data_IF_792326429368
#
_entry.id   IF_792326429368
#
_cell.length_a   1.000
_cell.length_b   1.000
_cell.length_c   1.000
_cell.angle_alpha   90.00
_cell.angle_beta   90.00
_cell.angle_gamma   90.00
#
_symmetry.space_group_name_H-M   'P 1'
#
loop_
_entity.id
_entity.type
_entity.pdbx_description
1 polymer ?
#
# COMPACT_ATOMS: atom_id res chain seq x y z
N UNK A 1 -20.96 -23.40 -5.78
CA UNK A 1 -20.17 -23.12 -5.34
C UNK A 1 -19.88 -22.84 -4.28
N UNK A 2 -19.05 -23.39 -3.11
CA UNK A 2 -18.69 -23.33 -1.49
C UNK A 2 -18.06 -22.27 -1.09
N UNK A 3 -18.72 -21.53 -0.75
CA UNK A 3 -18.22 -19.65 0.25
C UNK A 3 -17.72 -21.23 1.29
N UNK A 4 -16.07 -20.62 1.04
CA UNK A 4 -15.29 -21.67 2.03
C UNK A 4 -15.52 -19.75 3.53
N UNK A 5 -16.34 -20.17 4.40
CA UNK A 5 -16.28 -19.24 5.77
C UNK A 5 -15.25 -19.48 6.41
N UNK A 6 -13.95 -18.21 6.10
CA UNK A 6 -13.07 -18.31 6.53
C UNK A 6 -13.36 -17.48 7.94
N UNK A 7 -12.87 -17.98 9.02
CA UNK A 7 -12.66 -17.68 10.23
C UNK A 7 -12.00 -15.79 10.45
N UNK A 8 -12.76 -15.10 11.57
CA UNK A 8 -12.47 -14.00 11.56
C UNK A 8 -11.00 -13.98 12.02
N UNK A 9 -10.04 -15.01 12.67
CA UNK A 9 -8.94 -15.00 12.76
C UNK A 9 -7.92 -15.35 12.25
N UNK A 10 -8.48 -15.94 10.65
CA UNK A 10 -7.81 -15.68 9.78
C UNK A 10 -7.21 -14.87 8.74
N UNK A 11 -9.17 -14.07 9.23
CA UNK A 11 -8.82 -12.89 8.15
C UNK A 11 -7.88 -11.58 9.02
N UNK A 12 -7.77 -11.75 10.58
CA UNK A 12 -7.04 -10.78 10.99
C UNK A 12 -5.92 -11.23 10.83
N UNK A 13 -4.92 -12.60 10.53
CA UNK A 13 -3.70 -12.82 10.23
C UNK A 13 -3.18 -12.21 8.94
N UNK A 14 -4.12 -12.31 7.71
CA UNK A 14 -3.72 -11.87 6.38
C UNK A 14 -4.16 -10.44 6.06
N UNK A 15 -4.62 -9.63 7.15
CA UNK A 15 -4.83 -8.49 7.01
C UNK A 15 -3.12 -7.92 7.68
N UNK A 16 -2.97 -8.43 8.59
CA UNK A 16 -1.72 -8.07 9.44
C UNK A 16 -0.73 -8.20 8.83
N UNK A 17 -0.77 -9.80 7.84
CA UNK A 17 0.36 -9.90 6.75
C UNK A 17 0.41 -8.73 5.52
N UNK A 18 -0.58 -8.15 5.15
CA UNK A 18 -0.65 -7.31 4.20
C UNK A 18 -0.08 -5.67 4.75
N UNK A 19 -0.86 -5.73 5.96
CA UNK A 19 -0.23 -4.41 6.31
C UNK A 19 1.50 -4.26 6.94
N UNK A 20 2.14 -5.67 7.23
CA UNK A 20 3.63 -5.70 7.58
C UNK A 20 4.45 -5.35 6.29
N UNK A 21 5.39 -4.44 6.71
CA UNK A 21 6.00 -4.24 5.24
C UNK A 21 5.61 -2.92 4.59
N UNK A 22 4.43 -2.30 4.94
CA UNK A 22 3.55 -1.03 4.47
C UNK A 22 4.43 -0.14 5.07
N UNK A 23 5.22 0.72 4.31
CA UNK A 23 6.08 1.93 4.78
C UNK A 23 4.97 3.22 4.95
N UNK A 24 4.25 3.42 3.77
CA UNK A 24 3.56 4.37 2.82
C UNK A 24 2.10 3.58 2.76
N UNK A 25 1.19 3.67 2.66
CA UNK A 25 -0.02 3.49 1.64
C UNK A 25 -0.91 3.18 2.63
N UNK A 26 -2.23 2.56 1.53
CA UNK A 26 -3.25 2.15 2.39
C UNK A 26 -3.91 0.62 2.03
N UNK A 27 -4.20 0.06 3.21
CA UNK A 27 -5.23 -1.33 3.01
C UNK A 27 -6.40 -1.05 2.99
N UNK A 28 -7.26 -1.19 2.31
CA UNK A 28 -8.76 -0.95 2.26
C UNK A 28 -9.40 -2.60 2.01
N UNK A 29 -10.17 -2.44 3.18
CA UNK A 29 -11.16 -4.20 3.15
C UNK A 29 -12.64 -3.36 2.88
N UNK A 30 -13.43 -4.28 1.96
CA UNK A 30 -15.14 -4.49 1.09
C UNK A 30 -15.55 -5.40 2.09
N UNK A 31 -16.59 -4.55 2.72
CA UNK A 31 -17.99 -6.12 3.67
C UNK A 31 -18.51 -6.11 3.29
N UNK A 32 -19.08 -7.35 2.24
CA UNK A 32 -20.49 -7.37 2.36
C UNK A 32 -21.33 -8.03 3.18
N UNK A 33 -22.64 -8.47 3.50
CA UNK A 33 -23.64 -9.14 4.00
C UNK A 33 -22.07 -10.12 5.43
N UNK A 34 -21.68 -9.00 6.32
CA UNK A 34 -20.75 -9.26 6.94
C UNK A 34 -19.54 -10.48 6.88
N UNK A 35 -19.10 -10.80 5.58
CA UNK A 35 -18.00 -11.32 4.82
C UNK A 35 -17.11 -10.40 4.10
N UNK A 36 -16.11 -10.85 4.06
CA UNK A 36 -14.92 -9.73 3.92
C UNK A 36 -14.58 -10.46 2.39
N UNK A 37 -15.16 -9.36 1.35
CA UNK A 37 -15.31 -10.11 -0.04
C UNK A 37 -14.16 -9.58 -0.95
N UNK A 38 -13.54 -8.47 -0.65
CA UNK A 38 -12.24 -7.83 -1.11
C UNK A 38 -11.07 -7.02 -0.27
N UNK A 39 -9.72 -7.46 -0.47
CA UNK A 39 -8.83 -6.88 -0.15
C UNK A 39 -8.42 -5.83 -0.63
N UNK A 40 -7.67 -4.85 -0.98
CA UNK A 40 -6.49 -4.09 -1.84
C UNK A 40 -5.81 -3.05 -0.98
N UNK A 41 -4.36 -3.46 -1.67
CA UNK A 41 -3.49 -3.12 -0.51
C UNK A 41 -2.98 -2.06 -2.27
N UNK A 42 -2.75 -0.86 -1.33
CA UNK A 42 -1.88 0.42 -2.05
C UNK A 42 -0.78 0.63 -1.42
N UNK A 43 0.31 0.95 -2.38
CA UNK A 43 1.76 1.26 -1.32
C UNK A 43 2.29 2.29 -2.16
N UNK A 44 2.85 3.39 -1.59
CA UNK A 44 2.96 4.65 -1.89
C UNK A 44 4.75 4.91 -1.61
N UNK A 45 5.43 4.95 -2.47
CA UNK A 45 7.13 4.92 -2.32
C UNK A 45 6.77 6.26 -2.95
N UNK A 46 7.77 7.18 -1.96
CA UNK A 46 8.28 8.81 -2.27
C UNK A 46 9.41 8.65 -3.04
N UNK A 47 9.61 8.92 -4.94
CA UNK A 47 10.36 9.28 -5.21
C UNK A 47 10.98 10.63 -5.19
N UNK A 48 12.26 10.53 -4.34
CA UNK A 48 12.63 11.89 -3.71
C UNK A 48 13.25 12.45 -4.91
N UNK A 49 12.30 13.86 -5.18
CA UNK A 49 12.62 14.12 -7.14
C UNK A 49 14.31 14.90 -6.41
N UNK A 50 15.01 14.21 -7.06
CA UNK A 50 16.68 14.91 -6.74
C UNK A 50 16.42 16.47 -7.40
N UNK A 51 17.11 16.99 -7.05
CA UNK A 51 16.57 18.45 -6.85
C UNK A 51 18.19 18.79 -7.72
N UNK A 52 18.18 18.40 -9.31
CA UNK A 52 19.39 18.38 -10.00
C UNK A 52 19.48 20.03 -10.12
N UNK A 53 20.04 20.67 -9.08
CA UNK A 53 20.59 22.51 -9.11
C UNK A 53 21.26 22.29 -10.74
N UNK A 54 20.71 23.00 -11.28
CA UNK A 54 21.62 23.29 -12.70
C UNK A 54 22.83 24.53 -12.22
N UNK A 55 24.00 23.45 -11.99
CA UNK A 55 25.20 24.38 -12.02
C UNK A 55 25.30 24.87 -13.17
N UNK A 56 24.96 26.26 -12.76
CA UNK A 56 25.12 27.71 -13.57
C UNK A 56 26.46 27.95 -13.34
N UNK A 57 27.18 26.94 -14.51
CA UNK A 57 28.93 28.04 -14.69
C UNK A 57 28.78 28.83 -16.09
N UNK A 58 28.60 30.08 -14.74
CA UNK A 58 28.93 31.62 -15.59
C UNK A 58 30.29 31.27 -16.30
N UNK A 59 30.62 31.33 -16.99
CA UNK A 59 31.88 31.72 -17.73
C UNK A 59 31.66 33.29 -18.29
N UNK A 60 32.90 34.02 -17.81
CA UNK A 60 32.93 35.16 -18.04
C UNK A 60 33.45 35.64 -19.00
N UNK A 61 32.78 36.71 -19.54
CA UNK A 61 33.72 37.44 -20.97
C UNK A 61 34.48 38.45 -20.12
#
# INVERSE_FOLDING_TARGET
MSHVVQSTDEWVKRIKEKVTGLEYGTVQITVHNGQIVQIDKTERSRYDVVKSSPTVKNRGK
#
